data_IF_914711100007
#
_entry.id   IF_914711100007
#
_cell.length_a   1.000
_cell.length_b   1.000
_cell.length_c   1.000
_cell.angle_alpha   90.00
_cell.angle_beta   90.00
_cell.angle_gamma   90.00
#
_symmetry.space_group_name_H-M   'P 1'
#
loop_
_entity.id
_entity.type
_entity.pdbx_description
1 polymer ?
#
# COMPACT_ATOMS: atom_id res chain seq x y z
N UNK A 1 -1.51 -17.13 -1.70
CA UNK A 1 -2.07 -15.83 -2.19
C UNK A 1 -1.03 -15.00 -3.00
N UNK A 2 -0.77 -15.43 -4.51
CA UNK A 2 0.99 -15.00 -4.87
C UNK A 2 1.84 -13.99 -4.43
N UNK A 3 0.73 -12.64 -4.37
CA UNK A 3 1.59 -12.05 -3.64
C UNK A 3 2.13 -11.95 -2.49
N UNK A 4 1.44 -12.84 -1.47
CA UNK A 4 2.12 -12.99 0.27
C UNK A 4 3.17 -13.82 -0.06
N UNK A 5 2.98 -14.61 -0.99
CA UNK A 5 4.38 -15.94 -1.22
C UNK A 5 5.38 -15.14 -2.06
N UNK A 6 5.24 -14.13 -2.72
CA UNK A 6 6.65 -13.44 -3.52
C UNK A 6 7.07 -12.16 -2.20
N UNK A 7 5.89 -11.58 -1.38
CA UNK A 7 7.03 -10.89 -0.29
C UNK A 7 7.42 -11.74 0.51
N UNK A 8 7.04 -13.28 0.70
CA UNK A 8 7.81 -13.90 1.70
C UNK A 8 9.23 -14.36 1.07
N UNK A 9 8.80 -14.56 -0.42
CA UNK A 9 10.34 -14.89 -1.23
C UNK A 9 11.14 -13.83 -1.18
N UNK A 10 10.88 -12.84 -1.08
CA UNK A 10 11.16 -11.39 -1.00
C UNK A 10 12.11 -11.39 -0.22
N UNK A 11 11.41 -11.36 1.23
CA UNK A 11 12.04 -11.47 2.57
C UNK A 11 13.22 -12.17 2.87
N UNK A 12 13.18 -13.78 2.38
CA UNK A 12 13.83 -14.49 2.32
C UNK A 12 15.47 -14.16 1.55
N UNK A 13 15.28 -13.75 0.46
CA UNK A 13 16.41 -13.11 -0.57
C UNK A 13 17.40 -12.01 0.08
N UNK A 14 15.99 -11.22 0.64
CA UNK A 14 17.18 -10.16 1.83
C UNK A 14 16.44 -8.64 1.20
N UNK A 15 16.89 -7.58 1.77
CA UNK A 15 16.70 -6.55 1.47
C UNK A 15 18.06 -5.43 1.44
N UNK A 16 18.17 -4.39 0.56
CA UNK A 16 19.18 -3.50 0.83
C UNK A 16 18.66 -2.37 1.25
N UNK A 17 19.64 -1.83 2.14
CA UNK A 17 19.10 -0.81 2.61
C UNK A 17 19.59 0.42 2.50
N UNK A 18 18.62 1.30 2.39
CA UNK A 18 18.93 2.53 1.78
C UNK A 18 19.29 3.83 2.33
N UNK A 19 20.56 4.61 1.90
CA UNK A 19 20.92 5.33 2.64
C UNK A 19 20.01 7.12 3.16
N UNK A 20 19.07 6.81 1.63
CA UNK A 20 18.34 7.95 2.13
C UNK A 20 17.31 7.68 1.02
N UNK A 21 16.44 8.73 0.99
CA UNK A 21 14.88 9.00 -0.12
C UNK A 21 15.91 9.17 -1.52
N UNK A 22 17.16 9.72 -1.17
CA UNK A 22 17.87 10.22 -2.91
C UNK A 22 17.63 8.76 -3.67
N UNK A 23 18.20 7.81 -3.29
CA UNK A 23 18.65 6.48 -3.67
C UNK A 23 17.38 5.65 -3.85
N UNK A 24 16.21 5.83 -4.26
CA UNK A 24 14.87 5.78 -4.44
C UNK A 24 14.88 5.81 -6.14
N UNK A 25 14.83 5.48 -7.05
CA UNK A 25 14.20 6.12 -8.57
C UNK A 25 13.35 7.09 -8.52
N UNK A 26 13.33 8.18 -8.77
CA UNK A 26 12.46 9.25 -9.10
C UNK A 26 11.25 8.90 -9.49
N UNK A 27 10.58 7.53 -10.30
CA UNK A 27 9.03 7.39 -10.60
C UNK A 27 8.84 6.41 -9.62
N UNK A 28 9.76 5.70 -9.12
CA UNK A 28 8.96 4.72 -8.13
C UNK A 28 8.89 5.44 -6.62
N UNK A 29 10.24 6.60 -6.25
CA UNK A 29 9.71 7.46 -5.60
C UNK A 29 8.33 8.45 -5.73
N UNK A 30 7.79 8.90 -6.61
CA UNK A 30 6.55 9.69 -6.86
C UNK A 30 5.41 9.18 -6.43
N UNK A 31 5.64 7.35 -7.57
CA UNK A 31 4.29 6.77 -7.25
C UNK A 31 4.29 6.44 -5.89
N UNK A 32 5.21 6.11 -5.06
CA UNK A 32 4.83 5.53 -3.66
C UNK A 32 4.52 6.51 -3.16
N UNK A 33 5.46 7.78 -2.97
CA UNK A 33 4.68 9.14 -2.50
C UNK A 33 2.80 9.67 -2.74
N UNK A 34 2.23 9.17 -3.79
CA UNK A 34 1.36 9.62 -4.03
C UNK A 34 0.50 8.14 -3.52
N UNK A 35 0.44 7.05 -3.44
CA UNK A 35 0.14 6.02 -3.02
C UNK A 35 -0.43 6.05 -1.11
N UNK A 36 1.35 6.51 -1.19
CA UNK A 36 1.33 6.90 0.89
C UNK A 36 0.09 8.07 1.07
N UNK A 37 -0.09 8.79 0.66
CA UNK A 37 -1.33 9.97 0.46
C UNK A 37 -2.34 9.81 -0.12
N UNK A 38 -2.37 8.73 -0.47
CA UNK A 38 -4.11 7.99 -1.21
C UNK A 38 -4.05 7.07 0.09
N UNK A 39 -3.62 6.13 0.21
CA UNK A 39 -3.81 5.33 1.51
C UNK A 39 -3.95 5.81 2.49
N UNK A 40 -3.30 6.11 3.52
CA UNK A 40 -2.93 6.67 4.89
C UNK A 40 -3.32 7.67 5.49
N UNK A 41 -3.57 7.76 6.50
CA UNK A 41 -4.93 8.93 7.09
C UNK A 41 -3.17 10.20 7.66
N UNK A 42 -3.51 11.39 7.61
CA UNK A 42 -2.72 12.30 7.68
C UNK A 42 -1.86 12.07 9.27
N UNK A 43 -0.49 11.98 8.85
CA UNK A 43 0.45 11.75 9.78
C UNK A 43 0.69 10.22 9.58
N UNK A 44 0.52 9.29 9.46
CA UNK A 44 0.61 7.90 9.22
C UNK A 44 1.47 7.44 8.05
N UNK A 45 1.86 8.29 7.28
CA UNK A 45 2.67 8.06 5.92
C UNK A 45 4.11 7.72 6.48
N UNK A 46 4.43 7.29 5.31
CA UNK A 46 5.99 6.96 5.22
C UNK A 46 6.97 8.46 4.96
N UNK A 47 6.00 8.98 4.27
CA UNK A 47 6.41 10.30 3.85
C UNK A 47 6.33 11.47 4.32
N UNK A 48 5.28 11.67 5.43
CA UNK A 48 5.12 13.04 6.48
C UNK A 48 6.46 13.12 7.05
N UNK A 49 6.44 14.85 7.17
CA UNK A 49 7.86 15.25 7.30
C UNK A 49 7.93 15.00 8.89
N UNK A 50 9.28 15.09 9.20
CA UNK A 50 9.70 14.76 10.37
C UNK A 50 9.94 13.20 10.98
N UNK A 51 9.18 12.08 10.55
CA UNK A 51 9.31 11.02 10.80
C UNK A 51 10.70 10.60 10.13
N UNK A 52 11.58 9.58 10.84
CA UNK A 52 12.65 8.82 10.85
C UNK A 52 11.93 7.63 10.04
N UNK A 53 12.37 7.23 9.23
CA UNK A 53 11.79 6.21 7.96
C UNK A 53 13.25 5.11 7.74
N UNK A 54 12.93 3.91 8.06
CA UNK A 54 14.39 3.06 7.67
C UNK A 54 13.79 2.83 6.36
N UNK A 55 14.89 2.67 4.94
CA UNK A 55 14.18 2.29 3.61
C UNK A 55 15.30 1.10 3.79
N UNK A 56 14.09 0.15 2.80
CA UNK A 56 15.52 -0.96 1.98
C UNK A 56 14.41 -1.20 0.88
N UNK A 57 15.42 -2.21 -0.01
CA UNK A 57 14.68 -2.60 -1.24
C UNK A 57 15.51 -3.61 -2.01
N UNK A 58 14.12 -4.20 -2.27
CA UNK A 58 14.56 -5.78 -3.00
C UNK A 58 14.48 -5.67 -4.70
N UNK A 59 15.66 -5.65 -4.96
CA UNK A 59 15.47 -5.94 -6.41
C UNK A 59 15.24 -7.22 -7.34
N UNK A 60 14.29 -6.85 -8.68
CA UNK A 60 13.52 -8.20 -8.93
C UNK A 60 14.75 -9.11 -9.41
N UNK A 61 14.41 -10.44 -8.79
CA UNK A 61 15.13 -12.10 -9.54
C UNK A 61 14.27 -12.49 -10.46
N UNK A 62 14.43 -13.90 -10.67
CA UNK A 62 13.38 -14.81 -10.78
C UNK A 62 12.64 -15.10 -10.22
N UNK A 63 12.56 -14.96 -9.01
CA UNK A 63 11.53 -15.62 -7.99
C UNK A 63 10.61 -14.82 -7.41
N UNK A 64 11.43 -13.19 -6.83
CA UNK A 64 10.55 -12.36 -6.44
C UNK A 64 10.80 -10.56 -7.50
N UNK A 65 10.01 -9.93 -7.64
CA UNK A 65 9.58 -8.68 -7.93
C UNK A 65 10.20 -7.57 -7.41
N UNK A 66 10.49 -6.56 -8.33
CA UNK A 66 10.91 -5.27 -7.33
C UNK A 66 10.10 -4.85 -5.84
N UNK A 67 10.40 -4.94 -4.98
CA UNK A 67 9.49 -3.86 -3.62
C UNK A 67 10.25 -2.70 -2.87
N UNK A 68 9.97 -2.12 -2.42
CA UNK A 68 10.41 -1.14 -1.21
C UNK A 68 9.75 -1.27 0.18
N UNK A 69 10.75 -1.51 0.67
CA UNK A 69 10.13 -1.38 2.42
C UNK A 69 10.38 -0.33 3.55
N UNK A 70 9.45 0.69 3.79
CA UNK A 70 9.75 1.15 5.02
C UNK A 70 9.30 0.91 6.30
N UNK A 71 9.94 1.19 7.02
CA UNK A 71 10.03 0.76 8.56
C UNK A 71 10.33 1.91 9.30
N UNK A 72 9.13 2.33 10.37
CA UNK A 72 9.36 3.49 11.22
C UNK A 72 7.86 3.23 12.09
N UNK A 73 8.22 4.33 13.30
CA UNK A 73 7.21 4.32 14.26
C UNK A 73 6.23 5.56 13.93
N UNK A 74 5.22 5.24 14.95
CA UNK A 74 3.88 6.15 14.50
C UNK A 74 3.02 5.91 15.66
N UNK A 75 2.53 6.66 16.58
CA UNK A 75 1.17 6.33 17.30
C UNK A 75 1.51 4.99 17.84
N UNK A 76 2.43 4.86 18.72
CA UNK A 76 3.19 3.96 19.44
C UNK A 76 3.06 2.45 18.73
N UNK A 77 3.06 2.63 17.40
CA UNK A 77 2.67 1.38 16.28
C UNK A 77 4.26 1.56 15.38
N UNK A 78 5.09 0.30 15.41
CA UNK A 78 5.36 -0.28 14.83
C UNK A 78 5.46 -0.42 13.56
N UNK A 79 5.43 0.12 12.30
CA UNK A 79 4.95 -0.28 11.34
C UNK A 79 6.29 -0.94 10.47
N UNK A 80 6.25 -1.72 9.08
CA UNK A 80 6.72 -2.15 8.12
C UNK A 80 5.79 -2.10 7.20
N UNK A 81 5.98 -1.08 5.82
CA UNK A 81 5.52 -1.31 4.80
C UNK A 81 5.95 -2.15 3.70
N UNK A 82 5.74 -3.07 3.12
CA UNK A 82 6.29 -4.00 1.61
C UNK A 82 5.38 -3.27 0.83
N UNK A 83 5.97 -2.46 -0.48
CA UNK A 83 5.52 -2.18 -1.31
C UNK A 83 5.99 -2.56 -3.03
N UNK A 84 5.00 -2.90 -3.29
CA UNK A 84 4.86 -3.11 -4.91
C UNK A 84 4.52 -2.15 -5.69
N UNK A 85 4.63 -2.42 -7.20
CA UNK A 85 4.22 -1.68 -7.94
C UNK A 85 2.10 -1.56 -7.78
N UNK A 86 1.74 -2.73 -7.72
CA UNK A 86 0.47 -2.80 -7.30
C UNK A 86 -0.49 -3.26 -6.50
N UNK A 87 0.54 -3.19 -4.88
CA UNK A 87 -0.05 -2.98 -4.21
C UNK A 87 0.56 -2.63 -2.29
N UNK A 88 0.39 -2.24 -1.42
CA UNK A 88 1.15 -2.05 -0.37
C UNK A 88 0.33 -2.79 1.09
N UNK A 89 1.57 -3.82 1.25
CA UNK A 89 1.50 -4.49 2.47
C UNK A 89 1.78 -4.00 3.71
N UNK A 90 0.79 -3.45 4.55
CA UNK A 90 0.86 -3.38 6.06
C UNK A 90 1.18 -4.05 7.10
N UNK A 91 2.19 -4.10 8.05
CA UNK A 91 2.50 -4.87 9.26
C UNK A 91 2.60 -4.05 9.96
N UNK A 92 1.91 -4.47 10.93
CA UNK A 92 1.47 -3.74 12.41
C UNK A 92 2.66 -4.73 13.36
N UNK A 93 3.94 -4.79 13.88
CA UNK A 93 4.37 -5.48 14.60
C UNK A 93 3.91 -5.79 15.43
N UNK A 94 3.87 -7.16 16.23
CA UNK A 94 3.44 -7.86 17.34
C UNK A 94 3.85 -7.40 18.28
N UNK A 95 5.00 -6.50 18.90
CA UNK A 95 5.18 -6.02 19.80
C UNK A 95 4.61 -4.42 20.17
N UNK A 96 3.79 -4.16 19.11
CA UNK A 96 3.16 -2.62 19.47
C UNK A 96 1.63 -3.05 19.28
N UNK A 97 0.83 -4.28 18.75
CA UNK A 97 -0.12 -5.01 18.97
C UNK A 97 -0.42 -6.32 18.65
N UNK A 98 -0.31 -7.07 19.86
CA UNK A 98 -0.62 -8.43 19.61
C UNK A 98 -2.09 -8.84 19.86
N UNK A 99 -2.91 -8.90 18.41
CA UNK A 99 -4.25 -9.10 18.80
C UNK A 99 -4.71 -10.24 19.09
N UNK A 100 -4.22 -11.47 19.16
CA UNK A 100 -4.10 -12.64 19.60
C UNK A 100 -4.11 -12.97 20.91
N UNK A 101 -3.42 -11.82 21.93
CA UNK A 101 -3.44 -11.64 23.34
C UNK A 101 -4.59 -11.19 23.68
N UNK A 102 -5.05 -10.31 23.02
CA UNK A 102 -6.54 -9.52 23.30
C UNK A 102 -7.45 -10.84 23.58
N UNK A 103 -8.78 -10.53 24.69
CA UNK A 103 -9.92 -11.41 24.75
C UNK A 103 -10.73 -11.32 23.32
N UNK A 104 -11.49 -12.14 22.72
CA UNK A 104 -11.94 -12.86 21.46
C UNK A 104 -12.92 -11.67 21.12
N UNK A 105 -13.74 -10.92 22.07
CA UNK A 105 -14.85 -10.36 21.25
C UNK A 105 -13.78 -8.52 21.34
N UNK A 106 -13.03 -8.55 21.67
CA UNK A 106 -12.26 -7.08 21.71
C UNK A 106 -10.96 -6.97 20.04
N UNK A 107 -11.02 -8.21 19.60
CA UNK A 107 -10.06 -8.77 18.48
C UNK A 107 -10.73 -7.88 17.15
N UNK A 108 -11.72 -8.24 16.74
CA UNK A 108 -12.24 -7.22 16.04
C UNK A 108 -12.32 -6.36 16.13
N UNK A 109 -12.84 -5.78 17.31
CA UNK A 109 -12.93 -4.02 17.66
C UNK A 109 -11.60 -3.17 17.65
N UNK A 110 -10.97 -4.06 17.98
CA UNK A 110 -9.10 -3.52 18.36
C UNK A 110 -8.64 -3.16 16.60
N UNK A 111 -9.09 -4.26 16.05
CA UNK A 111 -8.41 -4.34 14.23
C UNK A 111 -9.05 -3.02 13.48
N UNK A 112 -10.58 -2.63 14.01
CA UNK A 112 -10.92 -1.72 13.43
C UNK A 112 -10.66 -0.40 13.25
N UNK A 113 -10.33 -0.35 15.12
CA UNK A 113 -9.93 0.96 15.44
C UNK A 113 -8.66 1.53 14.33
N UNK A 114 -7.77 -0.02 14.64
CA UNK A 114 -6.52 0.34 13.93
C UNK A 114 -6.67 0.75 12.72
N UNK A 115 -7.43 0.02 11.35
CA UNK A 115 -7.36 0.33 10.63
C UNK A 115 -8.15 1.66 10.12
N UNK A 116 -9.22 2.34 10.76
CA UNK A 116 -9.64 3.31 10.96
C UNK A 116 -8.20 4.30 11.25
N UNK A 117 -7.54 4.33 12.11
CA UNK A 117 -6.48 5.21 12.54
C UNK A 117 -5.54 5.36 11.59
N UNK A 118 -4.81 4.19 10.81
CA UNK A 118 -3.72 3.95 9.81
C UNK A 118 -4.32 4.70 8.20
N UNK A 119 -5.43 3.97 7.84
CA UNK A 119 -6.17 4.16 6.33
C UNK A 119 -6.94 5.76 6.62
N UNK A 120 -6.64 6.49 5.29
CA UNK A 120 -7.46 7.67 4.46
C UNK A 120 -8.92 6.87 4.91
N UNK A 121 -10.26 8.08 5.12
CA UNK A 121 -11.39 7.65 6.13
C UNK A 121 -11.86 6.70 4.46
N UNK A 122 -11.73 7.22 2.91
CA UNK A 122 -12.22 6.54 1.75
C UNK A 122 -12.16 5.07 1.98
N UNK A 123 -10.90 4.51 2.71
CA UNK A 123 -10.60 2.99 2.61
C UNK A 123 -11.09 2.23 3.89
N UNK A 124 -12.33 2.97 4.88
CA UNK A 124 -12.24 2.95 6.15
C UNK A 124 -13.92 3.03 6.07
N UNK A 125 -14.26 4.12 5.44
CA UNK A 125 -15.63 4.81 6.36
C UNK A 125 -16.16 4.94 4.85
N UNK A 126 -17.34 4.68 5.17
CA UNK A 126 -19.11 4.70 4.20
C UNK A 126 -19.70 3.00 3.79
N UNK A 127 -19.39 2.46 4.99
CA UNK A 127 -19.94 1.20 5.30
C UNK A 127 -18.93 -0.10 4.58
N UNK A 128 -18.13 0.04 4.94
CA UNK A 128 -17.11 -0.60 4.74
C UNK A 128 -16.45 -1.46 5.51
N UNK A 129 -16.58 -1.98 6.39
CA UNK A 129 -15.86 -2.71 7.75
C UNK A 129 -15.62 -3.65 7.34
N UNK A 130 -14.46 -4.69 7.67
CA UNK A 130 -14.04 -5.77 7.65
C UNK A 130 -15.19 -6.64 7.72
N UNK A 131 -15.46 -7.51 7.04
CA UNK A 131 -16.26 -8.89 7.06
C UNK A 131 -15.36 -9.75 8.49
N UNK A 132 -16.02 -9.76 9.18
CA UNK A 132 -14.92 -10.98 9.88
C UNK A 132 -15.66 -11.96 10.24
N UNK A 133 -14.49 -12.99 10.03
CA UNK A 133 -15.07 -14.59 10.67
C UNK A 133 -15.58 -14.68 12.21
N UNK A 134 -16.23 -16.04 12.46
CA UNK A 134 -17.00 -16.28 13.94
C UNK A 134 -15.61 -15.78 15.10
N UNK A 135 -14.20 -16.56 14.72
CA UNK A 135 -13.26 -16.47 14.96
C UNK A 135 -12.18 -15.75 14.50
N UNK A 136 -11.00 -14.79 15.18
CA UNK A 136 -9.98 -14.79 15.06
C UNK A 136 -8.89 -15.06 15.59
N UNK A 137 -8.02 -16.09 14.42
CA UNK A 137 -7.37 -16.81 15.01
C UNK A 137 -5.96 -16.02 14.04
N UNK A 138 -4.79 -17.39 13.80
CA UNK A 138 -3.85 -17.03 13.45
C UNK A 138 -3.93 -17.45 11.91
N UNK A 139 -3.77 -17.11 10.82
CA UNK A 139 -4.28 -17.05 9.77
C UNK A 139 -5.35 -17.13 8.80
N UNK A 140 -6.22 -16.31 9.80
CA UNK A 140 -7.24 -15.78 9.68
C UNK A 140 -7.39 -14.58 8.27
N UNK A 141 -8.06 -14.71 7.52
CA UNK A 141 -8.16 -13.71 6.72
C UNK A 141 -9.37 -12.97 6.32
N UNK A 142 -9.78 -11.90 6.29
CA UNK A 142 -10.60 -11.14 6.48
C UNK A 142 -10.97 -10.09 5.00
N UNK A 143 -12.14 -9.45 4.87
CA UNK A 143 -11.79 -8.44 3.62
C UNK A 143 -13.10 -7.38 4.07
N UNK A 144 -12.58 -5.80 4.00
CA UNK A 144 -14.18 -5.07 3.48
C UNK A 144 -14.99 -5.76 2.20
N UNK A 145 -14.76 -6.65 1.60
CA UNK A 145 -15.32 -6.93 0.13
C UNK A 145 -14.53 -8.02 -0.22
N UNK A 146 -14.86 -9.09 0.01
CA UNK A 146 -15.12 -10.34 -0.55
C UNK A 146 -14.87 -11.19 -1.74
N UNK A 147 -16.15 -10.30 -2.22
CA UNK A 147 -17.06 -10.64 -3.35
C UNK A 147 -16.69 -10.26 -4.51
N UNK A 148 -15.35 -8.89 -4.16
CA UNK A 148 -14.64 -8.09 -5.45
C UNK A 148 -14.02 -8.76 -5.50
N UNK A 149 -13.63 -9.55 -6.99
CA UNK A 149 -11.90 -9.84 -7.48
C UNK A 149 -10.93 -8.73 -7.69
N UNK A 150 -9.62 -8.96 -6.68
CA UNK A 150 -8.65 -7.59 -6.41
C UNK A 150 -7.95 -7.53 -7.54
N UNK A 151 -7.96 -8.84 -9.18
CA UNK A 151 -7.71 -8.04 -9.92
C UNK A 151 -8.90 -6.87 -11.31
N UNK A 152 -9.73 -6.97 -10.65
CA UNK A 152 -10.83 -6.49 -10.86
C UNK A 152 -11.38 -5.43 -10.64
N UNK A 153 -11.15 -4.64 -9.68
CA UNK A 153 -11.55 -3.39 -8.77
C UNK A 153 -11.49 -2.54 -9.82
N UNK A 154 -13.03 -1.76 -9.90
CA UNK A 154 -12.68 -0.36 -10.53
C UNK A 154 -12.63 0.69 -9.77
N UNK A 155 -12.28 0.97 -8.56
CA UNK A 155 -11.70 1.48 -7.68
C UNK A 155 -10.29 0.81 -6.68
N UNK A 156 -9.62 1.78 -6.08
CA UNK A 156 -8.62 0.92 -5.45
C UNK A 156 -9.48 0.87 -3.87
N UNK A 157 -9.84 1.67 -3.35
CA UNK A 157 -10.57 2.04 -2.38
C UNK A 157 -11.80 1.19 -2.12
N UNK A 158 -12.11 -0.15 -3.02
CA UNK A 158 -13.38 -0.93 -2.94
C UNK A 158 -12.86 -2.38 -2.05
N UNK A 159 -12.10 -2.19 -2.22
CA UNK A 159 -11.38 -3.47 -1.15
C UNK A 159 -9.88 -2.87 -0.58
N UNK A 160 -9.73 -3.25 0.75
CA UNK A 160 -8.77 -3.46 1.57
C UNK A 160 -9.04 -5.28 2.35
N UNK A 161 -8.09 -5.60 2.20
CA UNK A 161 -8.31 -6.88 2.71
C UNK A 161 -6.97 -6.96 4.46
N UNK A 162 -7.02 -8.00 5.22
CA UNK A 162 -6.47 -8.21 6.42
C UNK A 162 -6.11 -9.33 6.84
N UNK A 163 -5.34 -9.48 7.58
CA UNK A 163 -5.49 -11.00 8.47
C UNK A 163 -3.94 -10.95 8.98
N UNK A 164 -4.03 -11.93 10.14
CA UNK A 164 -3.28 -12.55 10.94
C UNK A 164 -2.03 -13.53 10.47
N UNK A 165 -0.98 -12.69 10.92
CA UNK A 165 0.16 -13.83 10.25
C UNK A 165 1.20 -13.65 11.21
N UNK A 166 1.66 -15.01 11.98
CA UNK A 166 2.91 -14.81 12.34
C UNK A 166 2.47 -14.27 14.15
N UNK A 167 1.47 -14.28 14.16
CA UNK A 167 1.23 -13.11 15.07
C UNK A 167 1.22 -11.40 14.59
N UNK A 168 1.23 -11.34 13.72
CA UNK A 168 1.51 -9.77 13.02
C UNK A 168 -0.32 -9.63 12.55
N UNK A 169 -0.92 -8.15 12.66
CA UNK A 169 -1.72 -8.01 12.02
C UNK A 169 -1.10 -7.38 10.71
N UNK A 170 -1.94 -7.72 9.35
CA UNK A 170 -1.40 -7.06 8.32
C UNK A 170 -2.27 -7.17 7.44
N UNK A 171 -2.49 -5.76 6.80
CA UNK A 171 -3.12 -5.07 5.80
C UNK A 171 -2.92 -5.10 4.56
N UNK A 172 -3.70 -5.26 3.65
CA UNK A 172 -3.47 -5.52 1.86
C UNK A 172 -4.37 -4.46 1.14
N UNK A 173 -3.47 -2.62 0.66
CA UNK A 173 -4.36 -2.33 -0.23
C UNK A 173 -3.71 -2.62 -1.03
N UNK A 174 -4.49 -2.05 -2.17
CA UNK A 174 -4.44 -2.41 -3.85
C UNK A 174 -4.00 -1.23 -4.22
N UNK A 175 -3.10 -1.31 -5.33
CA UNK A 175 -2.77 0.22 -5.85
C UNK A 175 -3.39 -0.26 -7.52
N UNK A 176 -4.44 0.40 -7.58
CA UNK A 176 -4.91 0.67 -9.21
C UNK A 176 -5.44 1.96 -9.75
N UNK A 177 -5.06 2.24 -10.68
CA UNK A 177 -5.65 3.61 -11.74
C UNK A 177 -6.20 3.07 -12.37
N UNK A 178 -7.71 3.22 -12.66
CA UNK A 178 -8.56 2.95 -13.77
C UNK A 178 -8.10 3.10 -14.85
N UNK A 179 -7.28 4.07 -15.55
CA UNK A 179 -6.81 4.48 -16.64
C UNK A 179 -5.90 3.55 -17.02
N UNK A 180 -5.34 2.57 -16.11
CA UNK A 180 -4.24 2.03 -16.38
C UNK A 180 -4.24 1.03 -16.32
N UNK A 181 -5.14 0.43 -17.82
CA UNK A 181 -5.42 -1.59 -17.09
C UNK A 181 -4.57 -2.44 -17.04
N UNK A 182 -4.94 -3.10 -16.00
CA UNK A 182 -4.14 -4.36 -15.60
C UNK A 182 -2.77 -4.30 -14.24
N UNK A 183 -2.47 -5.27 -13.91
CA UNK A 183 -1.26 -5.34 -12.62
C UNK A 183 0.22 -5.12 -13.68
N UNK A 184 0.46 -4.04 -13.90
CA UNK A 184 1.83 -3.25 -14.57
C UNK A 184 3.06 -4.30 -13.75
N UNK A 185 3.97 -5.02 -14.87
CA UNK A 185 5.16 -5.79 -14.39
C UNK A 185 5.63 -4.88 -13.00
N UNK A 186 5.53 -5.86 -12.37
CA UNK A 186 5.70 -5.00 -10.74
C UNK A 186 8.13 -5.20 -11.01
N UNK A 187 8.29 -5.70 -12.18
CA UNK A 187 9.86 -6.37 -11.88
C UNK A 187 10.58 -4.87 -12.92
N UNK A 188 9.71 -3.49 -13.33
CA UNK A 188 10.34 -2.81 -14.02
C UNK A 188 10.38 -1.19 -12.86
N UNK A 189 9.43 -1.81 -11.34
CA UNK A 189 9.73 -0.70 -10.80
C UNK A 189 10.46 0.76 -10.56
N UNK A 190 11.96 -0.56 -9.98
CA UNK A 190 13.28 -0.07 -10.08
C UNK A 190 14.17 0.44 -10.87
N UNK A 191 13.88 0.28 -12.09
CA UNK A 191 15.05 0.20 -12.94
C UNK A 191 16.40 1.09 -12.81
N UNK A 192 17.65 0.78 -12.96
CA UNK A 192 18.53 1.56 -12.76
C UNK A 192 18.70 2.77 -13.90
N UNK A 193 18.94 3.94 -13.65
CA UNK A 193 19.52 4.78 -14.49
C UNK A 193 18.41 5.86 -15.31
N UNK A 194 16.97 5.57 -14.61
CA UNK A 194 15.85 6.44 -15.26
C UNK A 194 16.15 8.00 -14.30
N UNK A 195 16.48 9.33 -15.57
CA UNK A 195 16.83 10.98 -14.33
C UNK A 195 14.81 11.16 -13.83
N UNK A 196 15.59 11.84 -13.61
CA UNK A 196 13.83 12.51 -12.62
C UNK A 196 13.47 13.96 -12.95
N UNK A 197 14.13 14.45 -13.99
CA UNK A 197 14.06 15.69 -14.71
C UNK A 197 13.11 15.70 -15.81
N UNK A 198 12.42 14.75 -16.48
CA UNK A 198 11.39 14.91 -17.12
C UNK A 198 9.69 14.74 -16.36
N UNK A 199 9.65 16.28 -16.33
CA UNK A 199 8.44 16.53 -15.90
C UNK A 199 7.18 15.31 -16.99
N UNK A 200 6.33 15.01 -15.80
CA UNK A 200 5.33 13.42 -17.01
C UNK A 200 4.39 14.67 -17.71
N UNK A 201 4.63 14.49 -19.03
CA UNK A 201 4.21 15.15 -20.09
C UNK A 201 2.71 14.72 -20.41
N UNK A 202 2.07 14.70 -19.02
CA UNK A 202 0.48 14.46 -19.49
C UNK A 202 -0.23 15.27 -20.30
N UNK A 203 -0.41 15.07 -21.50
CA UNK A 203 -0.71 15.42 -22.47
C UNK A 203 -2.77 15.11 -22.19
N UNK A 204 -3.14 16.02 -21.51
CA UNK A 204 -4.64 16.15 -21.40
C UNK A 204 -4.83 16.87 -22.59
N UNK A 205 -5.89 15.96 -23.46
CA UNK A 205 -6.56 16.54 -24.87
C UNK A 205 -7.56 17.35 -24.21
N UNK A 206 -6.66 18.68 -23.96
CA UNK A 206 -7.66 20.01 -23.56
C UNK A 206 -8.50 19.97 -25.08
N UNK A 207 -9.60 19.45 -25.15
CA UNK A 207 -10.53 20.23 -26.43
C UNK A 207 -10.66 22.02 -26.29
N UNK A 208 -9.50 22.48 -27.08
CA UNK A 208 -9.70 23.96 -27.24
C UNK A 208 -11.06 24.03 -28.12
N UNK A 209 -11.77 25.01 -26.78
CA UNK A 209 -12.75 25.66 -27.10
C UNK A 209 -12.75 26.73 -28.16
N UNK A 210 -12.75 26.41 -29.45
CA UNK A 210 -12.66 27.47 -30.28
C UNK A 210 -14.08 28.26 -29.98
N UNK A 211 -13.91 29.42 -29.31
CA UNK A 211 -14.57 30.46 -29.76
C UNK A 211 -15.58 30.85 -31.23
N UNK A 212 -16.66 30.75 -31.82
CA UNK A 212 -16.74 31.23 -32.74
C UNK A 212 -17.55 32.70 -31.92
N UNK A 213 -16.50 33.52 -32.46
CA UNK A 213 -17.15 34.98 -32.75
C UNK A 213 -17.79 35.05 -34.62
N UNK A 214 -19.19 35.24 -34.40
CA UNK A 214 -20.03 35.75 -35.21
C UNK A 214 -20.17 37.20 -35.03
N UNK A 215 -19.74 37.99 -35.94
CA UNK A 215 -19.45 39.60 -36.42
C UNK A 215 -21.15 39.10 -36.88
N UNK A 216 -21.98 40.33 -36.61
CA UNK A 216 -22.87 40.77 -37.77
C UNK A 216 -23.79 41.70 -36.85
#
# INVERSE_FOLDING_TARGET
MKWLDDIEQAKSEGFDDLEGRADVPGQALAESRHWARTLFAQGMSPYDAGRPVRRAVHRATKAAPDLLRHEYDVDDLHLSIVEGRSFALVVVARASLDVLALPEEERAPAIARIAKALFHPVCVSGGACFRFPERIEEGTFFSTNPELDPRLLGAWQDRLDAGIRGGELVFLAYKRLPWMAGFADPSSWLREGERIDQKPRFRFPFRSSRSRRKKR
#
